data_IF_921089177635
#
_entry.id   IF_921089177635
#
_cell.length_a   1.000
_cell.length_b   1.000
_cell.length_c   1.000
_cell.angle_alpha   90.00
_cell.angle_beta   90.00
_cell.angle_gamma   90.00
#
_symmetry.space_group_name_H-M   'P 1'
#
loop_
_entity.id
_entity.type
_entity.pdbx_description
1 polymer ?
#
# COMPACT_ATOMS: atom_id res chain seq x y z
N UNK A 1 2.96 -11.87 4.59
CA UNK A 1 2.69 -10.82 4.50
C UNK A 1 3.60 -9.63 4.39
N UNK A 2 3.38 -8.69 3.46
CA UNK A 2 4.21 -7.89 2.86
C UNK A 2 3.19 -6.69 3.57
N UNK A 3 4.08 -5.78 4.49
CA UNK A 3 3.88 -4.55 5.16
C UNK A 3 3.96 -3.49 4.07
N UNK A 4 2.94 -2.75 3.49
CA UNK A 4 2.83 -1.74 2.67
C UNK A 4 3.33 -0.32 3.49
N UNK A 5 4.24 0.00 3.45
CA UNK A 5 4.70 1.12 4.71
C UNK A 5 4.24 2.31 3.41
N UNK A 6 3.12 3.28 4.24
CA UNK A 6 2.67 4.42 3.01
C UNK A 6 3.43 5.53 3.58
N UNK A 7 4.84 5.97 3.39
CA UNK A 7 5.42 7.07 3.22
C UNK A 7 5.13 7.97 2.66
N UNK A 8 4.47 9.14 3.11
CA UNK A 8 4.08 10.53 2.79
C UNK A 8 5.42 11.28 2.79
N UNK A 9 5.82 11.41 2.00
CA UNK A 9 7.20 12.09 1.72
C UNK A 9 6.52 12.84 1.17
N UNK A 10 6.58 14.38 2.07
CA UNK A 10 6.83 15.60 1.90
C UNK A 10 8.55 16.52 1.84
N UNK A 11 8.75 17.00 0.68
CA UNK A 11 9.83 17.89 0.68
C UNK A 11 9.61 19.15 1.10
N UNK A 12 9.62 19.94 2.15
CA UNK A 12 9.80 20.82 2.24
C UNK A 12 10.80 22.13 2.16
N UNK A 13 11.21 22.59 0.68
CA UNK A 13 12.58 23.35 0.93
C UNK A 13 12.30 24.61 1.15
N UNK A 14 13.56 24.89 2.38
CA UNK A 14 13.19 26.01 3.16
C UNK A 14 14.04 27.27 2.58
N UNK A 15 12.59 27.80 1.66
CA UNK A 15 12.76 29.14 1.28
C UNK A 15 11.80 30.03 2.46
N UNK A 16 12.73 30.88 2.81
CA UNK A 16 12.05 31.60 3.79
C UNK A 16 11.06 33.00 3.16
N UNK A 17 10.72 32.84 1.53
CA UNK A 17 10.01 33.96 1.43
C UNK A 17 8.69 33.29 0.94
N UNK A 18 8.17 32.64 1.30
CA UNK A 18 6.69 31.80 0.72
C UNK A 18 5.96 31.23 1.69
N UNK A 19 4.59 32.33 1.63
CA UNK A 19 3.76 31.84 2.43
C UNK A 19 2.91 30.49 2.18
N UNK A 20 2.59 30.01 3.36
CA UNK A 20 2.24 28.53 3.30
C UNK A 20 1.08 28.18 2.53
N UNK A 21 0.24 28.57 1.67
CA UNK A 21 -0.48 28.36 0.79
C UNK A 21 -0.29 28.74 -0.60
N UNK A 22 1.14 28.74 -0.73
CA UNK A 22 1.56 28.89 -2.52
C UNK A 22 2.60 27.88 -2.65
N UNK A 23 2.68 26.93 -1.28
CA UNK A 23 4.41 25.97 -2.19
C UNK A 23 3.47 25.19 -2.67
N UNK A 24 3.58 25.28 -3.86
CA UNK A 24 3.51 24.08 -5.26
C UNK A 24 4.39 23.22 -4.59
N UNK A 25 4.14 21.99 -4.49
CA UNK A 25 4.76 20.17 -4.22
C UNK A 25 5.87 20.80 -6.04
N UNK A 26 6.89 21.47 -5.74
CA UNK A 26 8.27 22.04 -7.22
C UNK A 26 8.13 19.96 -7.31
N UNK A 27 7.86 19.53 -8.78
CA UNK A 27 8.37 18.25 -8.80
C UNK A 27 9.99 17.77 -8.58
N UNK A 28 10.25 16.89 -7.84
CA UNK A 28 11.43 16.58 -7.15
C UNK A 28 12.65 16.54 -8.30
N UNK A 29 13.38 17.59 -8.36
CA UNK A 29 14.83 17.34 -9.50
C UNK A 29 15.18 15.90 -8.85
N UNK A 30 15.03 15.03 -8.50
CA UNK A 30 15.91 13.54 -8.23
C UNK A 30 15.84 12.90 -9.61
N UNK A 31 16.88 12.60 -10.29
CA UNK A 31 17.33 11.71 -11.06
C UNK A 31 16.45 10.94 -11.16
N UNK A 32 15.92 10.05 -11.51
CA UNK A 32 15.09 8.47 -11.37
C UNK A 32 15.75 7.46 -11.09
N UNK A 33 17.11 7.96 -11.40
CA UNK A 33 18.14 6.84 -10.96
C UNK A 33 17.56 5.37 -12.76
N UNK A 34 18.03 4.52 -12.28
CA UNK A 34 17.62 3.62 -13.40
C UNK A 34 16.23 2.94 -13.92
N UNK A 35 15.32 4.13 -14.06
CA UNK A 35 14.15 3.84 -14.57
C UNK A 35 14.38 2.97 -15.52
N UNK A 36 14.72 2.46 -16.53
CA UNK A 36 14.91 2.36 -17.73
C UNK A 36 15.05 0.94 -17.60
N UNK A 37 16.26 0.49 -16.12
CA UNK A 37 16.61 -1.13 -15.92
C UNK A 37 15.08 -1.44 -15.06
N UNK A 38 14.87 -0.22 -14.29
CA UNK A 38 13.31 -1.38 -13.67
C UNK A 38 12.40 -1.43 -14.48
N UNK A 39 11.95 -0.33 -15.29
CA UNK A 39 11.27 -0.89 -16.32
C UNK A 39 11.31 -2.33 -17.19
N UNK A 40 12.71 -2.49 -17.34
CA UNK A 40 12.73 -3.73 -18.29
C UNK A 40 13.19 -4.86 -17.00
N UNK A 41 12.52 -4.56 -15.92
CA UNK A 41 13.01 -5.84 -15.00
C UNK A 41 14.22 -6.55 -14.68
N UNK A 42 14.99 -6.23 -14.67
CA UNK A 42 16.30 -6.66 -15.29
C UNK A 42 16.85 -7.04 -13.75
N UNK A 43 16.54 -6.11 -12.12
CA UNK A 43 17.34 -6.42 -11.33
C UNK A 43 16.94 -8.01 -10.65
N UNK A 44 17.33 -8.59 -10.03
CA UNK A 44 17.38 -9.84 -9.29
C UNK A 44 16.75 -9.52 -7.45
N UNK A 45 16.21 -11.04 -7.05
CA UNK A 45 15.51 -10.73 -5.68
C UNK A 45 16.83 -10.27 -4.76
N UNK A 46 16.90 -9.38 -4.24
CA UNK A 46 17.88 -9.07 -3.25
C UNK A 46 18.82 -7.90 -3.57
N UNK A 47 18.67 -7.07 -4.53
CA UNK A 47 19.41 -6.12 -5.21
C UNK A 47 18.89 -5.19 -4.16
N UNK A 48 20.41 -4.27 -4.20
CA UNK A 48 19.51 -3.46 -3.02
C UNK A 48 19.57 -1.77 -3.73
N UNK A 49 18.97 -0.83 -2.80
CA UNK A 49 18.70 0.32 -3.39
C UNK A 49 19.62 1.29 -3.48
N UNK A 50 20.93 0.68 -3.82
CA UNK A 50 21.50 1.83 -4.18
C UNK A 50 21.82 1.25 -5.83
N UNK A 51 21.35 0.11 -6.07
CA UNK A 51 21.45 -0.34 -7.43
C UNK A 51 20.58 -0.46 -8.27
N UNK A 52 19.11 -0.42 -7.28
CA UNK A 52 18.31 -0.31 -7.90
C UNK A 52 17.04 1.23 -8.36
N UNK A 53 18.01 2.07 -7.64
CA UNK A 53 17.75 3.40 -6.87
C UNK A 53 18.07 4.44 -7.48
N UNK A 54 19.63 4.38 -6.80
CA UNK A 54 20.73 5.34 -7.36
C UNK A 54 20.95 5.66 -5.65
N UNK A 55 20.30 5.12 -5.06
CA UNK A 55 20.53 5.59 -3.54
C UNK A 55 21.78 5.57 -2.68
N UNK A 56 22.31 5.89 -3.62
CA UNK A 56 23.90 5.91 -2.64
C UNK A 56 23.88 6.68 -1.19
N UNK A 57 24.88 6.34 -0.41
CA UNK A 57 24.98 6.60 1.03
C UNK A 57 25.02 8.50 1.45
N UNK A 58 25.76 9.10 0.08
CA UNK A 58 25.70 9.94 0.22
C UNK A 58 24.99 10.96 -0.67
N UNK A 59 24.04 10.31 -1.41
CA UNK A 59 22.57 11.14 -1.82
C UNK A 59 21.75 10.83 -0.76
N UNK A 60 21.75 10.12 0.08
CA UNK A 60 20.48 10.09 0.97
C UNK A 60 20.95 11.13 1.89
N UNK A 61 21.99 11.52 2.07
CA UNK A 61 22.57 12.57 3.26
C UNK A 61 22.18 14.22 2.77
N UNK A 62 21.67 14.00 1.21
CA UNK A 62 21.49 15.50 0.84
C UNK A 62 20.01 15.58 0.52
N UNK A 63 19.45 14.73 0.60
CA UNK A 63 17.70 14.36 1.04
C UNK A 63 17.29 15.62 2.36
N UNK A 64 16.55 16.63 1.49
CA UNK A 64 15.71 17.60 3.00
C UNK A 64 15.01 16.83 3.43
N UNK A 65 15.42 16.11 4.16
CA UNK A 65 13.99 15.38 5.01
C UNK A 65 15.01 15.62 6.26
N UNK A 66 14.08 16.50 7.20
CA UNK A 66 14.25 16.69 8.46
C UNK A 66 13.85 15.83 9.75
N UNK A 67 12.43 15.47 9.24
CA UNK A 67 11.56 14.42 10.33
C UNK A 67 11.05 13.55 9.61
N UNK A 68 11.03 12.06 10.02
CA UNK A 68 10.32 11.05 9.08
C UNK A 68 9.53 10.77 10.68
N UNK A 69 8.01 11.20 10.29
CA UNK A 69 6.66 10.65 11.56
C UNK A 69 6.34 9.60 10.37
N UNK A 70 6.32 8.27 11.76
CA UNK A 70 5.65 6.92 11.02
C UNK A 70 4.02 6.62 12.02
N UNK A 71 3.39 6.83 11.01
CA UNK A 71 2.02 6.00 11.92
C UNK A 71 1.64 5.25 11.31
N UNK A 72 1.61 4.42 12.28
CA UNK A 72 0.87 2.22 12.30
C UNK A 72 -0.68 2.52 12.23
N UNK A 73 -1.09 2.00 11.22
CA UNK A 73 -2.66 1.95 11.30
C UNK A 73 -2.65 0.30 11.17
N UNK A 74 -4.02 0.16 12.22
CA UNK A 74 -3.98 -1.59 12.82
C UNK A 74 -5.65 -1.80 11.80
N UNK A 75 -5.35 -3.56 11.41
CA UNK A 75 -6.42 -4.02 11.51
C UNK A 75 -7.43 -3.66 10.51
N UNK A 76 -6.60 -2.53 9.24
CA UNK A 76 -7.38 -2.56 8.15
C UNK A 76 -6.64 -2.58 6.54
N UNK A 77 -7.07 -3.87 5.98
CA UNK A 77 -6.40 -3.81 4.57
C UNK A 77 -6.27 -2.87 3.57
N UNK A 78 -5.61 -2.56 2.67
CA UNK A 78 -5.22 -1.72 1.61
C UNK A 78 -6.76 -1.98 0.81
N UNK A 79 -6.89 -3.02 0.22
CA UNK A 79 -8.46 -3.16 -0.75
C UNK A 79 -9.40 -2.24 0.04
N UNK A 80 -9.74 -2.56 1.46
CA UNK A 80 -10.60 -1.51 2.70
C UNK A 80 -10.68 -0.42 2.40
N UNK A 81 -9.42 0.19 2.74
CA UNK A 81 -8.75 1.69 2.58
C UNK A 81 -9.06 2.47 0.81
N UNK A 82 -8.33 2.01 0.05
CA UNK A 82 -7.83 2.24 -1.26
C UNK A 82 -8.09 1.13 -2.67
N UNK A 83 -8.82 0.18 -2.15
CA UNK A 83 -9.16 -1.03 -3.17
C UNK A 83 -10.14 0.41 -4.28
N UNK A 84 -10.84 0.51 -3.76
CA UNK A 84 -11.73 1.46 -4.91
C UNK A 84 -11.40 2.90 -5.39
N UNK A 85 -10.02 3.15 -5.11
CA UNK A 85 -9.00 4.13 -5.88
C UNK A 85 -8.84 4.16 -6.89
N UNK A 86 -9.41 4.93 -7.91
CA UNK A 86 -9.34 5.09 -9.31
C UNK A 86 -8.25 6.48 -9.72
N UNK A 87 -6.85 5.61 -9.43
CA UNK A 87 -5.86 5.89 -9.80
C UNK A 87 -4.37 5.01 -10.63
N UNK A 88 -3.72 5.19 -11.83
CA UNK A 88 -3.24 4.27 -12.90
C UNK A 88 -2.22 3.77 -11.93
N UNK A 89 -1.75 4.09 -11.05
CA UNK A 89 -0.51 3.59 -10.05
C UNK A 89 -1.10 2.70 -9.07
N UNK A 90 -2.26 2.29 -8.66
CA UNK A 90 -2.76 1.84 -7.58
C UNK A 90 -3.79 0.17 -7.85
N UNK A 91 -2.97 -0.53 -7.82
CA UNK A 91 -3.25 -2.04 -8.39
C UNK A 91 -4.70 -2.44 -6.77
N UNK A 92 -5.46 -1.73 -7.34
CA UNK A 92 -6.83 -2.06 -6.93
C UNK A 92 -7.44 -3.74 -6.66
N UNK A 93 -8.45 -3.28 -5.66
CA UNK A 93 -9.76 -4.36 -5.86
C UNK A 93 -10.38 -4.62 -7.42
N UNK A 94 -9.95 -5.41 -7.92
CA UNK A 94 -10.94 -5.98 -8.53
C UNK A 94 -12.59 -5.60 -8.40
N UNK A 95 -13.21 -5.15 -9.73
CA UNK A 95 -14.50 -4.76 -9.87
C UNK A 95 -15.82 -5.63 -9.44
N UNK A 96 -15.40 -7.03 -9.72
CA UNK A 96 -16.35 -8.03 -9.41
C UNK A 96 -15.82 -9.45 -8.57
N UNK A 97 -15.29 -8.78 -8.04
CA UNK A 97 -14.54 -9.30 -6.60
C UNK A 97 -15.33 -9.91 -5.64
N UNK A 98 -15.45 -11.01 -5.06
CA UNK A 98 -16.38 -12.00 -4.60
C UNK A 98 -15.87 -13.49 -3.80
N UNK A 99 -15.70 -13.68 -2.63
CA UNK A 99 -15.76 -14.74 -2.20
C UNK A 99 -17.04 -15.89 -1.64
N UNK A 100 -16.64 -16.93 -1.99
CA UNK A 100 -18.38 -17.96 -1.94
C UNK A 100 -18.27 -18.10 -0.38
N UNK A 101 -19.61 -17.83 0.18
CA UNK A 101 -20.07 -18.21 1.71
C UNK A 101 -19.60 -19.56 1.95
N UNK A 102 -20.24 -20.59 2.96
CA UNK A 102 -19.97 -21.70 3.59
C UNK A 102 -21.25 -22.52 2.57
N UNK A 103 -22.19 -21.91 2.20
CA UNK A 103 -23.40 -22.57 1.08
C UNK A 103 -22.76 -22.01 -0.50
N UNK A 104 -22.08 -21.59 -0.67
CA UNK A 104 -20.82 -21.69 -2.18
C UNK A 104 -22.06 -20.72 -2.57
N UNK A 105 -22.46 -19.16 -1.79
CA UNK A 105 -23.41 -18.31 -2.69
C UNK A 105 -22.07 -17.07 -2.77
N UNK A 106 -21.81 -16.24 -4.03
CA UNK A 106 -20.97 -15.29 -3.83
C UNK A 106 -21.69 -14.01 -2.99
N UNK A 107 -20.61 -13.62 -1.94
CA UNK A 107 -20.62 -12.34 -0.98
C UNK A 107 -19.55 -11.57 -2.05
N UNK A 108 -19.92 -10.50 -2.75
CA UNK A 108 -19.55 -9.51 -3.68
C UNK A 108 -18.70 -8.57 -2.57
N UNK A 109 -17.85 -7.67 -2.80
CA UNK A 109 -16.69 -6.27 -2.03
C UNK A 109 -18.43 -5.44 -2.26
N UNK A 110 -18.22 -4.53 -1.14
CA UNK A 110 -19.33 -3.31 -0.98
C UNK A 110 -18.91 -2.71 0.12
N UNK A 111 -19.55 -1.30 0.12
CA UNK A 111 -19.29 -0.01 0.28
C UNK A 111 -19.89 -0.47 1.79
N UNK A 112 -18.95 -0.20 3.22
CA UNK A 112 -19.75 0.03 4.57
C UNK A 112 -20.79 1.31 4.86
N UNK A 113 -21.64 1.36 5.37
CA UNK A 113 -22.34 2.39 5.56
C UNK A 113 -21.84 3.28 6.44
N UNK A 114 -20.81 2.82 7.44
CA UNK A 114 -20.14 3.56 8.67
C UNK A 114 -18.57 3.10 8.57
N UNK A 115 -17.55 3.76 9.32
CA UNK A 115 -16.46 3.32 9.86
C UNK A 115 -16.38 2.62 10.93
N UNK A 116 -17.48 1.78 11.24
CA UNK A 116 -17.76 0.74 12.65
C UNK A 116 -17.96 -0.30 11.80
N UNK A 117 -17.31 -1.85 12.24
CA UNK A 117 -17.36 -2.78 11.88
C UNK A 117 -18.26 -3.71 12.69
N UNK A 118 -18.95 -4.14 12.44
CA UNK A 118 -20.34 -4.85 13.02
C UNK A 118 -19.36 -6.25 13.88
N UNK A 119 -18.68 -6.81 12.75
CA UNK A 119 -17.45 -8.05 13.41
C UNK A 119 -16.38 -7.53 12.58
N UNK A 120 -15.45 -8.19 13.40
CA UNK A 120 -13.77 -7.37 13.60
C UNK A 120 -13.75 -9.41 12.12
N UNK A 121 -12.80 -9.05 11.13
CA UNK A 121 -11.91 -10.02 10.32
C UNK A 121 -11.25 -10.60 11.73
N UNK A 122 -11.07 -12.37 10.97
CA UNK A 122 -10.18 -12.96 11.85
C UNK A 122 -9.05 -12.35 11.13
N UNK A 123 -7.79 -12.46 11.81
CA UNK A 123 -6.35 -11.83 11.40
C UNK A 123 -5.06 -12.54 12.12
N UNK A 124 -4.99 -13.25 12.92
CA UNK A 124 -4.49 -14.58 13.09
C UNK A 124 -3.55 -14.89 11.68
N UNK A 125 -2.50 -15.66 11.75
CA UNK A 125 -1.61 -16.28 11.42
C UNK A 125 -2.15 -17.51 10.00
N UNK A 126 -3.02 -18.40 10.76
CA UNK A 126 -3.59 -19.72 10.41
C UNK A 126 -5.31 -19.35 9.57
N UNK A 127 -5.48 -17.87 10.09
CA UNK A 127 -6.92 -17.35 9.10
C UNK A 127 -6.30 -16.71 7.71
N UNK A 128 -5.31 -16.05 8.01
CA UNK A 128 -4.24 -15.53 6.51
C UNK A 128 -4.15 -16.01 6.04
N UNK A 129 -3.30 -17.20 6.03
CA UNK A 129 -3.29 -18.86 5.12
C UNK A 129 -4.46 -18.98 4.82
N UNK A 130 -5.76 -19.12 5.30
CA UNK A 130 -7.15 -20.03 4.88
C UNK A 130 -7.35 -18.88 3.77
N UNK A 131 -7.23 -17.47 4.26
CA UNK A 131 -7.85 -16.41 3.72
C UNK A 131 -7.11 -16.59 2.13
N UNK A 132 -5.92 -16.26 2.00
CA UNK A 132 -5.23 -16.20 0.91
C UNK A 132 -5.21 -17.17 0.11
N UNK A 133 -5.39 -18.85 0.74
CA UNK A 133 -5.26 -20.13 0.09
C UNK A 133 -4.70 -20.23 -1.52
N UNK A 134 -3.36 -20.60 -1.66
CA UNK A 134 -3.05 -20.52 -2.19
C UNK A 134 -2.77 -19.46 -3.21
N UNK A 135 -2.57 -18.47 -2.98
CA UNK A 135 -3.13 -16.98 -4.18
C UNK A 135 -4.31 -17.09 -4.80
N UNK A 136 -5.22 -18.34 -4.71
CA UNK A 136 -6.70 -18.14 -4.88
C UNK A 136 -7.62 -17.15 -4.34
N UNK A 137 -7.17 -16.11 -3.33
CA UNK A 137 -7.56 -15.44 -2.65
C UNK A 137 -9.61 -15.35 -2.34
N UNK A 138 -10.27 -16.12 -2.18
CA UNK A 138 -10.86 -17.09 -2.07
C UNK A 138 -11.69 -17.45 -0.71
N UNK A 139 -10.55 -17.01 0.59
CA UNK A 139 -10.97 -17.71 1.55
C UNK A 139 -11.74 -16.73 2.56
N UNK A 140 -12.09 -15.68 2.47
CA UNK A 140 -11.92 -14.22 2.84
C UNK A 140 -13.32 -14.77 3.90
N UNK A 141 -14.59 -14.91 3.02
CA UNK A 141 -15.68 -15.09 3.80
C UNK A 141 -15.73 -16.32 5.01
N UNK A 142 -15.23 -17.68 4.01
CA UNK A 142 -15.59 -18.49 5.00
C UNK A 142 -14.66 -18.66 6.25
N UNK A 143 -12.94 -17.81 6.14
CA UNK A 143 -12.09 -17.41 7.39
C UNK A 143 -13.32 -17.00 8.62
N UNK A 144 -13.99 -15.96 7.74
CA UNK A 144 -14.36 -14.86 8.90
C UNK A 144 -16.19 -15.81 9.22
N UNK A 145 -16.40 -17.08 8.98
CA UNK A 145 -17.64 -17.49 9.51
C UNK A 145 -17.80 -18.16 10.10
N UNK A 146 -16.34 -18.72 10.88
CA UNK A 146 -15.41 -19.31 12.28
C UNK A 146 -15.23 -19.30 13.42
N UNK A 147 -15.61 -17.80 13.79
CA UNK A 147 -15.20 -16.87 14.49
C UNK A 147 -16.66 -16.34 14.96
N UNK A 148 -17.82 -16.78 15.08
CA UNK A 148 -19.04 -16.23 15.07
C UNK A 148 -19.53 -17.02 16.67
#
# INVERSE_FOLDING_TARGET
>A
MRALAFAVVSACATSTTVEPSERACEASTFPEGPAEQRAACVFGVGDDTETTLGLTRARVHTLPIEHVIVRVQENRSFDHLFGTLDHPDVDGLPRDASNRDAFGTNVHAFRLGSTCLEADPPHQWNDNVTQWNGGAMNGFVRAAAVDG
#
